data_IF_937985222061
#
_entry.id   IF_937985222061
#
_cell.length_a   1.000
_cell.length_b   1.000
_cell.length_c   1.000
_cell.angle_alpha   90.00
_cell.angle_beta   90.00
_cell.angle_gamma   90.00
#
_symmetry.space_group_name_H-M   'P 1'
#
loop_
_entity.id
_entity.type
_entity.pdbx_description
1 polymer ?
#
# COMPACT_ATOMS: atom_id res chain seq x y z
N UNK A 1 61.03 -14.95 -38.59
CA UNK A 1 61.09 -13.26 -39.23
C UNK A 1 59.56 -13.28 -37.77
N UNK A 2 59.65 -12.21 -37.29
CA UNK A 2 58.98 -11.56 -36.24
C UNK A 2 58.58 -12.85 -35.27
N UNK A 3 58.39 -13.05 -33.91
CA UNK A 3 58.73 -12.14 -32.70
C UNK A 3 57.37 -11.71 -31.98
N UNK A 4 57.63 -11.90 -31.00
CA UNK A 4 56.75 -10.93 -30.08
C UNK A 4 55.16 -10.98 -29.64
N UNK A 5 54.24 -11.43 -28.46
CA UNK A 5 54.99 -11.10 -27.40
C UNK A 5 53.35 -11.53 -26.23
N UNK A 6 53.88 -11.33 -25.22
CA UNK A 6 53.49 -11.89 -24.13
C UNK A 6 52.13 -10.73 -23.78
N UNK A 7 50.36 -11.03 -22.74
CA UNK A 7 49.93 -10.57 -21.87
C UNK A 7 49.12 -11.43 -21.37
N UNK A 8 49.13 -11.96 -20.03
CA UNK A 8 47.48 -12.43 -19.38
C UNK A 8 47.68 -11.03 -18.76
N UNK A 9 45.94 -10.81 -18.62
CA UNK A 9 45.03 -9.94 -17.91
C UNK A 9 44.18 -10.45 -17.20
N UNK A 10 44.12 -10.90 -15.72
CA UNK A 10 43.06 -10.79 -14.69
C UNK A 10 42.22 -9.77 -14.65
N UNK A 11 41.15 -10.01 -14.72
CA UNK A 11 39.96 -8.99 -14.15
C UNK A 11 39.23 -9.48 -13.42
N UNK A 12 39.24 -9.92 -12.19
CA UNK A 12 38.57 -9.76 -11.02
C UNK A 12 37.65 -8.48 -11.42
N UNK A 13 36.33 -8.55 -11.53
CA UNK A 13 35.67 -7.07 -11.42
C UNK A 13 34.86 -7.08 -10.49
N UNK A 14 35.03 -7.32 -8.84
CA UNK A 14 34.43 -6.58 -8.00
C UNK A 14 32.75 -6.49 -7.39
N UNK A 15 32.80 -7.51 -6.86
CA UNK A 15 31.27 -7.50 -6.11
C UNK A 15 30.90 -5.90 -5.26
N UNK A 16 30.56 -4.77 -6.37
CA UNK A 16 30.30 -3.67 -5.67
C UNK A 16 28.72 -4.01 -4.39
N UNK A 17 29.24 -4.49 -3.21
CA UNK A 17 28.15 -4.43 -2.27
C UNK A 17 27.97 -2.68 -2.56
N UNK A 18 26.22 -2.24 -2.28
CA UNK A 18 25.44 -1.06 -2.66
C UNK A 18 25.82 -0.69 -1.02
N UNK A 19 26.67 0.63 -1.02
CA UNK A 19 27.18 1.19 0.17
C UNK A 19 25.80 2.15 0.08
N UNK A 20 25.90 2.12 1.40
CA UNK A 20 23.98 3.31 2.07
C UNK A 20 24.59 4.40 1.49
N UNK A 21 24.26 4.92 1.21
CA UNK A 21 23.26 6.48 1.10
C UNK A 21 23.10 7.05 -0.31
N UNK A 22 21.85 6.54 -0.96
CA UNK A 22 21.18 6.99 -1.94
C UNK A 22 20.35 8.37 -1.29
N UNK A 23 20.59 9.58 -1.80
CA UNK A 23 20.05 10.93 -0.98
C UNK A 23 18.52 10.40 -1.36
N UNK A 24 17.96 10.86 0.17
CA UNK A 24 16.36 10.86 0.13
C UNK A 24 14.92 11.78 -0.90
N UNK A 25 16.02 12.24 -1.67
CA UNK A 25 15.68 12.89 -2.42
C UNK A 25 15.05 12.27 -4.03
N UNK A 26 15.04 10.99 -4.19
CA UNK A 26 14.59 10.43 -5.41
C UNK A 26 13.36 9.84 -5.71
N UNK A 27 12.50 9.98 -4.63
CA UNK A 27 10.79 9.40 -4.78
C UNK A 27 10.35 10.44 -3.77
N UNK A 28 9.12 11.14 -4.56
CA UNK A 28 7.99 11.77 -3.79
C UNK A 28 7.73 10.88 -2.38
N UNK A 29 7.43 11.96 -1.81
CA UNK A 29 6.47 11.21 -0.52
C UNK A 29 5.51 10.68 -0.29
N UNK A 30 4.59 11.07 -1.35
CA UNK A 30 3.06 10.56 -1.79
C UNK A 30 3.33 10.35 -2.81
N UNK A 31 3.58 8.86 -3.13
CA UNK A 31 3.26 8.32 -5.06
C UNK A 31 2.31 7.19 -4.54
N UNK A 32 1.49 6.95 -5.26
CA UNK A 32 0.49 5.84 -5.27
C UNK A 32 1.42 4.39 -6.35
N UNK A 33 1.93 3.64 -5.68
CA UNK A 33 2.68 2.60 -6.24
C UNK A 33 2.11 1.02 -6.64
N UNK A 34 1.76 0.82 -7.76
CA UNK A 34 0.70 -0.38 -7.76
C UNK A 34 1.51 -1.22 -9.02
N UNK A 35 1.22 -2.47 -8.99
CA UNK A 35 0.92 -3.51 -10.22
C UNK A 35 -0.39 -3.12 -11.09
N UNK A 36 -0.21 -2.49 -11.97
CA UNK A 36 -1.41 -2.50 -12.99
C UNK A 36 -0.99 -2.77 -14.30
N UNK A 37 -1.97 -2.72 -14.89
CA UNK A 37 -2.26 -3.18 -16.48
C UNK A 37 -2.83 -1.92 -17.21
N UNK A 38 -2.99 -1.95 -18.48
CA UNK A 38 -3.55 -1.41 -19.58
C UNK A 38 -5.20 -0.60 -19.16
N UNK A 39 -5.67 -2.10 -18.26
CA UNK A 39 -7.30 -2.13 -17.75
C UNK A 39 -7.16 -2.51 -16.47
N UNK A 40 -6.20 -3.20 -15.63
CA UNK A 40 -6.43 -3.19 -14.26
C UNK A 40 -5.46 -2.68 -13.57
N UNK A 41 -5.75 -2.22 -12.03
CA UNK A 41 -5.07 -2.52 -11.00
C UNK A 41 -5.02 -3.11 -9.72
N UNK A 42 -4.24 -3.65 -9.62
CA UNK A 42 -4.01 -4.68 -8.15
C UNK A 42 -4.29 -3.76 -6.87
N UNK A 43 -5.13 -4.08 -6.09
CA UNK A 43 -4.97 -3.73 -4.68
C UNK A 43 -5.03 -5.14 -3.80
N UNK A 44 -4.86 -4.59 -2.67
CA UNK A 44 -4.77 -6.16 -1.82
C UNK A 44 -6.18 -5.81 -0.32
N UNK A 45 -6.38 -6.92 0.57
CA UNK A 45 -7.00 -7.37 1.84
C UNK A 45 -7.28 -8.33 1.86
N UNK A 46 -6.97 -8.37 3.38
CA UNK A 46 -7.06 -9.93 4.15
C UNK A 46 -8.33 -9.67 4.77
N UNK A 47 -8.42 -11.24 4.80
CA UNK A 47 -9.91 -11.92 5.40
C UNK A 47 -9.92 -13.26 6.29
N UNK A 48 -11.00 -13.29 7.04
CA UNK A 48 -10.91 -14.78 6.89
C UNK A 48 -11.04 -15.74 6.03
N UNK A 49 -10.86 -17.20 6.04
CA UNK A 49 -11.19 -17.91 5.02
C UNK A 49 -12.94 -17.75 4.84
N UNK A 50 -13.45 -17.72 5.87
CA UNK A 50 -14.92 -17.44 5.19
C UNK A 50 -15.60 -16.59 4.86
N UNK A 51 -14.45 -15.67 4.27
CA UNK A 51 -15.02 -14.51 3.29
C UNK A 51 -14.06 -14.62 1.85
N UNK A 52 -12.55 -14.57 2.45
CA UNK A 52 -11.98 -14.88 1.32
C UNK A 52 -12.25 -16.12 0.25
N UNK A 53 -12.35 -17.01 1.15
CA UNK A 53 -13.24 -18.55 -0.21
C UNK A 53 -13.89 -18.00 -1.03
N UNK A 54 -15.40 -17.59 -0.49
CA UNK A 54 -16.44 -17.33 -1.32
C UNK A 54 -16.07 -16.39 -2.41
N UNK A 55 -15.38 -15.17 -2.08
CA UNK A 55 -14.90 -13.62 -2.59
C UNK A 55 -14.42 -13.84 -3.62
N UNK A 56 -13.30 -15.23 -3.65
CA UNK A 56 -11.94 -15.46 -5.06
C UNK A 56 -13.21 -16.63 -5.45
N UNK A 57 -13.81 -17.16 -5.47
CA UNK A 57 -14.65 -18.49 -5.97
C UNK A 57 -15.72 -17.23 -7.04
N UNK A 58 -16.37 -16.46 -6.55
CA UNK A 58 -17.57 -15.39 -7.38
C UNK A 58 -17.21 -14.27 -7.73
N UNK A 59 -16.04 -14.23 -6.90
CA UNK A 59 -15.46 -12.24 -8.17
C UNK A 59 -15.83 -11.74 -7.33
N UNK A 60 -16.45 -11.65 -6.03
CA UNK A 60 -17.43 -10.36 -5.54
C UNK A 60 -17.55 -10.85 -3.95
N UNK A 61 -17.26 -9.71 -3.36
CA UNK A 61 -18.00 -10.29 -2.01
C UNK A 61 -18.88 -10.24 -1.20
N UNK A 62 -19.70 -9.77 -2.21
CA UNK A 62 -21.91 -10.17 -1.37
C UNK A 62 -21.63 -11.18 -1.53
N UNK A 63 -21.16 -12.45 -2.09
CA UNK A 63 -21.02 -14.13 -1.74
C UNK A 63 -20.58 -14.61 -0.21
N UNK A 64 -19.91 -13.29 0.36
CA UNK A 64 -19.71 -13.58 1.63
C UNK A 64 -21.20 -13.32 2.34
N UNK A 65 -21.83 -14.11 3.37
CA UNK A 65 -22.66 -13.63 4.22
C UNK A 65 -21.98 -12.93 5.81
N UNK A 66 -20.28 -13.07 6.00
CA UNK A 66 -19.48 -12.60 6.90
C UNK A 66 -19.11 -11.04 6.87
N UNK A 67 -18.95 -10.39 4.83
CA UNK A 67 -18.56 -9.49 4.63
C UNK A 67 -19.91 -8.27 4.96
N UNK A 68 -19.21 -7.40 5.86
CA UNK A 68 -20.37 -6.17 6.30
C UNK A 68 -19.86 -5.07 5.73
N UNK A 69 -20.86 -4.82 5.03
CA UNK A 69 -20.96 -2.91 4.13
C UNK A 69 -21.29 -2.13 5.42
N UNK A 70 -21.34 -2.10 6.33
CA UNK A 70 -21.44 -1.02 7.63
C UNK A 70 -19.95 -0.68 7.87
N UNK A 71 -18.82 -1.11 7.91
CA UNK A 71 -17.72 -0.70 7.88
C UNK A 71 -16.71 -0.28 6.87
N UNK A 72 -15.94 1.00 7.03
CA UNK A 72 -14.79 0.88 6.04
C UNK A 72 -14.46 -0.03 5.45
N UNK A 73 -14.28 -0.62 4.25
CA UNK A 73 -13.61 -0.98 3.54
C UNK A 73 -12.03 -0.65 2.87
N UNK A 74 -10.95 -0.94 3.20
CA UNK A 74 -9.71 -0.54 3.38
C UNK A 74 -8.92 -1.00 1.93
N UNK A 75 -9.09 -0.79 0.98
CA UNK A 75 -7.80 -1.44 -0.18
C UNK A 75 -6.38 -0.45 0.03
N UNK A 76 -5.18 -1.31 -0.82
CA UNK A 76 -4.22 -0.99 -0.42
C UNK A 76 -3.19 -1.52 -1.48
N UNK A 77 -3.10 -0.75 -2.57
CA UNK A 77 -1.91 -1.07 -3.65
C UNK A 77 -0.48 -2.12 -3.36
N UNK A 78 -0.01 -1.43 -2.38
CA UNK A 78 1.49 -1.65 -1.79
C UNK A 78 1.18 -3.13 -1.04
N UNK A 79 1.98 -4.07 -1.00
CA UNK A 79 2.21 -5.69 -1.27
C UNK A 79 2.93 -5.11 0.04
N UNK A 80 3.74 -4.68 0.26
CA UNK A 80 4.55 -4.29 1.66
C UNK A 80 3.77 -4.23 2.64
N UNK A 81 2.91 -2.85 2.37
CA UNK A 81 1.84 -2.40 2.94
C UNK A 81 0.96 -3.29 3.84
N UNK A 82 0.82 -3.96 3.04
CA UNK A 82 -0.37 -4.85 3.05
C UNK A 82 0.26 -6.50 4.05
N UNK A 83 1.56 -5.98 3.89
CA UNK A 83 2.41 -7.70 4.35
C UNK A 83 2.53 -6.79 5.89
N UNK A 84 2.73 -5.74 6.50
CA UNK A 84 2.71 -5.24 7.65
C UNK A 84 1.35 -5.21 8.09
N UNK A 85 0.43 -5.10 7.53
CA UNK A 85 -0.98 -4.84 8.22
C UNK A 85 -1.64 -6.27 8.73
N UNK A 86 -1.35 -7.27 8.05
CA UNK A 86 -2.04 -8.91 7.83
C UNK A 86 -0.73 -9.65 8.44
N UNK A 87 0.80 -9.25 8.69
CA UNK A 87 1.60 -9.74 9.17
C UNK A 87 1.86 -11.09 8.22
N UNK A 88 2.21 -10.86 6.92
CA UNK A 88 2.18 -12.04 5.86
C UNK A 88 0.59 -12.93 6.21
N UNK A 89 -0.21 -12.39 6.56
CA UNK A 89 -1.30 -13.57 6.74
C UNK A 89 -0.95 -14.48 8.25
N UNK A 90 0.07 -14.13 8.89
CA UNK A 90 0.21 -14.53 10.69
C UNK A 90 -0.28 -14.26 11.75
N UNK A 91 -0.59 -12.72 11.26
CA UNK A 91 -0.88 -11.80 12.85
C UNK A 91 -2.22 -12.47 13.65
N UNK A 92 -3.55 -12.56 12.60
CA UNK A 92 -5.03 -12.56 13.12
C UNK A 92 -5.41 -13.54 12.44
N UNK A 93 -6.49 -14.55 13.08
CA UNK A 93 -7.42 -15.62 12.52
C UNK A 93 -8.30 -14.67 11.34
N UNK A 94 -8.79 -13.21 11.32
CA UNK A 94 -9.68 -13.05 10.74
C UNK A 94 -8.60 -12.05 9.52
N UNK A 95 -7.54 -12.17 9.41
CA UNK A 95 -6.52 -11.80 8.40
C UNK A 95 -5.91 -13.03 8.07
N UNK A 96 -6.02 -14.28 8.25
CA UNK A 96 -5.69 -15.14 7.93
C UNK A 96 -5.39 -15.56 5.66
N UNK A 97 -6.43 -14.73 5.23
CA UNK A 97 -6.15 -14.96 4.02
C UNK A 97 -6.16 -13.52 3.19
N UNK A 98 -4.98 -13.68 2.21
CA UNK A 98 -4.77 -12.38 1.85
C UNK A 98 -5.42 -12.41 0.18
N UNK A 99 -6.27 -11.98 -0.36
CA UNK A 99 -6.36 -11.78 -1.50
C UNK A 99 -6.03 -10.30 -2.11
N UNK A 100 -5.22 -10.68 -3.59
CA UNK A 100 -5.19 -9.82 -4.90
C UNK A 100 -6.36 -9.45 -5.25
N UNK A 101 -6.86 -8.02 -5.50
CA UNK A 101 -7.73 -8.20 -6.20
C UNK A 101 -7.78 -6.70 -7.44
N UNK A 102 -7.79 -7.07 -8.96
CA UNK A 102 -7.78 -6.35 -9.60
C UNK A 102 -9.21 -5.71 -10.04
N UNK A 103 -8.76 -4.12 -9.53
CA UNK A 103 -9.84 -3.48 -10.50
C UNK A 103 -9.78 -3.06 -11.28
N UNK A 104 -11.02 -2.59 -12.18
CA UNK A 104 -10.91 -1.97 -13.21
C UNK A 104 -10.28 -1.14 -13.45
N UNK A 105 -9.29 -0.60 -14.05
CA UNK A 105 -8.86 0.94 -13.81
C UNK A 105 -9.36 1.92 -14.03
N UNK A 106 -10.37 2.29 -14.86
CA UNK A 106 -11.52 3.55 -14.80
C UNK A 106 -11.98 3.50 -13.55
N UNK A 107 -12.47 1.94 -12.74
CA UNK A 107 -13.20 2.10 -11.70
C UNK A 107 -12.41 2.85 -10.57
N UNK A 108 -10.86 2.80 -10.87
CA UNK A 108 -9.90 3.10 -9.88
C UNK A 108 -9.57 4.43 -9.87
N UNK A 109 -9.70 5.19 -10.70
CA UNK A 109 -9.57 6.21 -10.91
C UNK A 109 -10.68 7.34 -10.73
N UNK A 110 -11.61 6.83 -11.50
CA UNK A 110 -12.86 7.50 -10.33
C UNK A 110 -13.17 7.52 -8.91
N UNK A 111 -12.92 6.06 -8.15
CA UNK A 111 -12.23 6.29 -6.99
C UNK A 111 -11.59 7.33 -5.80
N UNK A 112 -10.32 7.28 -7.05
CA UNK A 112 -9.22 8.64 -6.69
C UNK A 112 -9.85 10.06 -6.71
N UNK A 113 -10.83 10.08 -7.89
CA UNK A 113 -11.24 11.18 -8.32
C UNK A 113 -12.65 11.57 -7.39
N UNK A 114 -13.49 11.14 -6.66
CA UNK A 114 -13.99 11.20 -5.40
C UNK A 114 -13.47 11.64 -3.60
N UNK A 115 -12.07 10.78 -3.71
CA UNK A 115 -11.56 10.79 -2.42
C UNK A 115 -10.77 11.77 -2.20
N UNK A 116 -10.78 11.90 -0.61
CA UNK A 116 -10.07 13.31 0.11
C UNK A 116 -9.63 12.56 1.23
N UNK A 117 -8.96 13.54 1.44
CA UNK A 117 -7.25 13.22 2.72
C UNK A 117 -8.22 13.21 3.81
N UNK A 118 -7.58 12.29 4.62
CA UNK A 118 -8.20 11.98 6.00
C UNK A 118 -7.93 13.49 7.10
N UNK A 119 -8.59 13.64 7.90
CA UNK A 119 -8.78 15.11 8.65
C UNK A 119 -7.48 15.40 9.47
N UNK A 120 -6.62 14.28 10.12
CA UNK A 120 -5.64 14.04 9.84
C UNK A 120 -4.25 14.56 9.63
N UNK A 121 -4.17 14.38 8.04
CA UNK A 121 -3.38 14.57 7.62
C UNK A 121 -3.26 15.95 6.67
N UNK A 122 -4.32 16.55 6.79
CA UNK A 122 -4.39 17.62 6.03
C UNK A 122 -3.39 19.16 6.32
N UNK A 123 -3.02 19.10 7.55
CA UNK A 123 -1.98 20.13 8.01
C UNK A 123 -0.54 19.85 8.45
N UNK A 124 -0.25 20.25 7.50
CA UNK A 124 1.75 20.18 7.84
C UNK A 124 1.96 20.82 9.06
N UNK A 125 1.33 21.09 10.03
CA UNK A 125 1.64 22.11 11.23
C UNK A 125 1.47 21.25 12.45
N UNK A 126 1.03 19.96 12.54
CA UNK A 126 0.73 19.47 13.65
C UNK A 126 0.96 18.16 14.23
N UNK A 127 2.48 17.77 13.36
CA UNK A 127 3.25 16.34 13.59
C UNK A 127 4.13 16.42 14.83
N UNK A 128 4.35 17.99 15.25
CA UNK A 128 5.71 17.71 15.63
C UNK A 128 5.75 16.89 17.43
N UNK A 129 4.59 16.76 17.95
CA UNK A 129 4.15 16.02 19.12
C UNK A 129 3.15 14.69 19.20
N UNK A 130 3.74 13.52 18.57
CA UNK A 130 2.98 12.61 18.71
C UNK A 130 4.23 11.33 19.72
N UNK A 131 4.52 11.62 20.85
CA UNK A 131 5.10 10.42 21.53
C UNK A 131 3.95 9.41 21.59
N UNK A 132 5.23 8.19 21.01
CA UNK A 132 4.00 6.75 21.12
C UNK A 132 3.34 6.06 21.81
N UNK A 133 2.53 5.83 21.73
CA UNK A 133 1.69 5.01 22.30
C UNK A 133 0.86 4.02 20.96
N UNK A 134 1.53 3.37 20.04
CA UNK A 134 0.98 2.69 18.96
C UNK A 134 -0.02 1.72 19.57
N UNK A 135 -0.92 2.39 19.71
CA UNK A 135 -2.61 1.43 20.11
C UNK A 135 -2.59 0.51 19.14
N UNK A 136 -2.40 -1.03 18.84
CA UNK A 136 -3.17 -1.79 17.96
C UNK A 136 -4.49 -1.61 18.24
N UNK A 137 -5.07 -1.58 16.67
CA UNK A 137 -6.24 -1.54 16.52
C UNK A 137 -6.88 -2.67 16.58
N UNK A 138 -7.02 -3.66 17.31
CA UNK A 138 -7.75 -4.44 18.14
C UNK A 138 -9.41 -4.34 17.21
N UNK A 139 -9.40 -4.97 16.02
CA UNK A 139 -11.37 -4.80 15.44
C UNK A 139 -12.03 -5.43 16.53
N UNK A 140 -12.66 -4.65 17.49
CA UNK A 140 -13.69 -5.15 18.24
C UNK A 140 -13.80 -3.88 18.82
N UNK A 141 -15.04 -3.05 18.65
CA UNK A 141 -16.02 -2.38 19.32
C UNK A 141 -15.19 -0.88 19.41
N UNK A 142 -15.29 0.26 18.41
CA UNK A 142 -15.40 1.29 19.25
C UNK A 142 -17.23 2.23 18.86
N UNK A 143 -17.84 2.69 19.52
CA UNK A 143 -18.98 3.07 19.71
C UNK A 143 -19.33 4.33 18.74
N UNK A 144 -20.51 4.32 17.68
CA UNK A 144 -20.54 5.22 16.45
C UNK A 144 -20.91 6.35 17.05
N UNK A 145 -20.10 7.43 17.27
CA UNK A 145 -21.57 8.36 17.99
C UNK A 145 -21.61 9.20 16.73
N UNK A 146 -23.04 9.26 16.69
CA UNK A 146 -23.50 9.74 15.62
C UNK A 146 -24.12 11.03 16.04
N UNK A 147 -23.53 12.03 15.70
CA UNK A 147 -23.96 13.52 15.52
C UNK A 147 -23.25 14.59 15.39
N UNK A 148 -22.77 14.55 13.75
CA UNK A 148 -21.93 15.83 13.04
C UNK A 148 -21.80 15.87 11.77
N UNK A 149 -22.92 16.54 11.29
CA UNK A 149 -23.59 16.90 10.15
C UNK A 149 -22.54 17.59 9.27
N UNK A 150 -21.23 17.01 9.10
CA UNK A 150 -20.72 18.59 8.54
C UNK A 150 -20.07 17.90 6.92
N UNK A 151 -20.59 19.04 5.95
CA UNK A 151 -20.78 18.61 5.11
C UNK A 151 -19.38 17.96 4.07
N UNK A 152 -18.22 17.95 4.58
CA UNK A 152 -16.69 17.04 4.24
C UNK A 152 -16.55 15.35 5.04
N UNK A 153 -17.76 15.32 6.19
CA UNK A 153 -17.96 13.98 6.41
C UNK A 153 -18.86 12.85 5.82
N UNK A 154 -18.99 14.22 4.63
CA UNK A 154 -20.00 13.12 3.32
C UNK A 154 -18.83 12.23 2.47
N UNK A 155 -17.44 12.51 2.25
CA UNK A 155 -17.17 11.65 1.37
C UNK A 155 -17.60 9.97 1.47
N UNK A 156 -17.81 9.40 0.19
CA UNK A 156 -18.13 7.87 0.09
C UNK A 156 -16.20 7.45 0.22
N UNK A 157 -15.38 7.99 -0.18
CA UNK A 157 -14.04 7.65 -0.17
C UNK A 157 -12.79 8.71 0.18
N UNK A 158 -12.03 7.88 1.49
CA UNK A 158 -11.52 8.45 2.28
C UNK A 158 -10.21 7.50 2.12
N UNK A 159 -8.98 8.85 1.92
CA UNK A 159 -7.54 8.60 1.77
C UNK A 159 -6.66 8.90 3.23
N UNK A 160 -5.47 7.88 3.18
CA UNK A 160 -4.25 7.89 4.11
C UNK A 160 -3.47 7.58 3.66
N UNK A 161 -2.52 8.52 3.30
CA UNK A 161 -0.93 7.90 3.36
C UNK A 161 -0.68 7.76 4.85
N UNK A 162 -0.01 6.02 4.51
CA UNK A 162 0.77 5.65 5.91
C UNK A 162 2.24 5.52 5.26
N UNK A 163 3.29 5.14 6.52
CA UNK A 163 4.16 4.78 6.30
C UNK A 163 4.55 3.71 5.74
N UNK A 164 5.24 3.66 4.55
CA UNK A 164 5.47 2.30 3.71
C UNK A 164 6.81 0.94 4.25
N UNK A 165 6.56 0.02 3.66
CA UNK A 165 7.60 -0.79 4.12
C UNK A 165 8.31 -1.72 3.15
N UNK A 166 9.38 -2.30 4.04
CA UNK A 166 10.33 -2.93 3.32
C UNK A 166 9.85 -4.27 3.20
N UNK A 167 10.42 -5.21 2.55
CA UNK A 167 9.89 -6.82 2.58
C UNK A 167 10.88 -7.30 4.04
N UNK A 168 11.38 -6.61 4.92
CA UNK A 168 11.71 -6.97 6.29
C UNK A 168 10.45 -6.40 7.31
N UNK A 169 9.71 -5.40 6.92
CA UNK A 169 8.60 -4.40 7.86
C UNK A 169 9.57 -3.36 7.98
N UNK A 170 10.66 -2.79 7.71
CA UNK A 170 11.36 -1.97 8.26
C UNK A 170 10.37 -0.51 7.78
N UNK A 171 10.50 0.40 8.18
CA UNK A 171 9.62 1.54 7.64
C UNK A 171 10.21 2.54 6.88
N UNK A 172 9.96 3.00 5.55
CA UNK A 172 10.91 3.53 4.30
C UNK A 172 10.41 5.17 4.91
N UNK A 173 11.28 6.16 3.53
CA UNK A 173 11.19 7.09 3.93
C UNK A 173 10.01 7.80 3.12
N UNK A 174 9.14 7.39 2.46
CA UNK A 174 7.98 7.45 1.69
C UNK A 174 6.98 6.93 2.00
N UNK A 175 5.52 7.40 2.13
CA UNK A 175 4.72 6.59 2.31
C UNK A 175 3.45 5.95 1.26
N UNK A 176 2.53 4.75 1.56
CA UNK A 176 1.82 4.20 1.01
C UNK A 176 0.19 4.88 1.25
N UNK A 177 -0.60 4.45 -0.04
CA UNK A 177 -1.79 5.04 0.19
C UNK A 177 -2.91 4.01 0.42
N UNK A 178 -3.72 4.18 1.51
CA UNK A 178 -4.52 3.24 1.77
C UNK A 178 -5.96 3.90 1.71
N UNK A 179 -6.61 3.74 0.88
CA UNK A 179 -8.05 3.81 0.50
C UNK A 179 -8.95 3.46 1.08
N UNK A 180 -9.90 4.29 1.71
CA UNK A 180 -11.13 3.42 2.36
C UNK A 180 -12.41 3.86 1.51
N UNK A 181 -13.20 2.97 1.10
CA UNK A 181 -14.66 3.23 0.70
C UNK A 181 -15.81 2.99 1.90
N UNK A 182 -16.85 3.27 1.79
CA UNK A 182 -18.05 4.11 2.29
C UNK A 182 -19.33 4.18 1.51
N UNK A 183 -20.49 3.67 1.97
CA UNK A 183 -21.31 3.85 1.41
C UNK A 183 -21.66 3.37 0.21
N UNK A 184 -22.50 3.88 -1.09
CA UNK A 184 -22.53 3.40 -2.03
C UNK A 184 -21.23 3.12 -2.68
N UNK A 185 -20.22 3.63 -2.44
CA UNK A 185 -18.33 3.29 -2.97
C UNK A 185 -18.51 1.56 -2.21
N UNK A 186 -18.73 1.59 -1.28
CA UNK A 186 -17.85 -0.01 -0.56
C UNK A 186 -19.34 -0.82 -1.50
N UNK A 187 -20.46 -0.78 -1.46
CA UNK A 187 -21.74 -1.39 -1.67
C UNK A 187 -21.59 -1.78 -3.52
N UNK A 188 -20.73 -0.71 -4.31
CA UNK A 188 -20.87 -1.18 -5.66
C UNK A 188 -19.39 -2.07 -5.89
N UNK A 189 -18.20 -1.77 -5.14
CA UNK A 189 -17.35 -2.64 -4.68
C UNK A 189 -17.52 -4.15 -4.15
N UNK A 190 -18.03 -4.41 -3.16
CA UNK A 190 -18.62 -5.29 -2.38
C UNK A 190 -19.47 -6.40 -3.37
N UNK A 191 -20.01 -5.82 -4.29
CA UNK A 191 -21.21 -5.77 -5.61
C UNK A 191 -20.05 -6.46 -6.51
N UNK A 192 -19.12 -6.18 -6.92
CA UNK A 192 -17.92 -6.60 -7.74
C UNK A 192 -18.10 -6.05 -9.05
N UNK A 193 -18.87 -4.61 -8.84
CA UNK A 193 -18.98 -3.55 -10.30
C UNK A 193 -17.62 -2.93 -10.68
N UNK A 194 -16.82 -2.86 -9.46
CA UNK A 194 -15.36 -2.67 -9.68
C UNK A 194 -14.32 -3.53 -10.24
N UNK A 195 -14.71 -4.78 -9.79
CA UNK A 195 -13.60 -5.68 -9.62
C UNK A 195 -13.51 -6.80 -10.92
N UNK A 196 -12.67 -6.86 -11.51
CA UNK A 196 -12.22 -7.45 -12.67
C UNK A 196 -11.63 -8.96 -12.41
N UNK A 197 -10.83 -9.05 -10.87
CA UNK A 197 -10.62 -10.40 -10.85
C UNK A 197 -10.30 -10.53 -9.07
N UNK A 198 -10.48 -11.29 -8.38
CA UNK A 198 -10.17 -11.45 -7.31
C UNK A 198 -9.34 -13.22 -7.09
N UNK A 199 -7.93 -12.97 -6.45
CA UNK A 199 -6.95 -14.16 -6.35
C UNK A 199 -6.81 -13.62 -5.14
N UNK A 200 -6.78 -15.46 -4.34
CA UNK A 200 -5.96 -15.60 -3.62
C UNK A 200 -4.25 -16.00 -3.28
N UNK A 201 -3.65 -14.98 -2.59
CA UNK A 201 -2.60 -14.96 -3.15
C UNK A 201 -1.40 -15.46 -1.50
N UNK A 202 -2.59 -15.90 -0.47
CA UNK A 202 -1.59 -16.15 0.62
C UNK A 202 -0.10 -17.01 0.58
N UNK A 203 -0.17 -17.78 0.23
CA UNK A 203 1.10 -18.36 -0.16
C UNK A 203 1.64 -17.69 -0.87
N UNK A 204 1.69 -16.88 -1.73
CA UNK A 204 2.97 -15.91 -2.09
C UNK A 204 3.45 -14.94 -0.63
N UNK A 205 2.59 -14.73 -0.13
CA UNK A 205 2.84 -13.54 0.91
C UNK A 205 3.75 -14.45 2.16
N UNK A 206 3.22 -15.85 2.42
CA UNK A 206 3.81 -16.45 3.30
C UNK A 206 5.04 -17.19 3.06
N UNK A 207 5.40 -17.32 1.58
CA UNK A 207 6.61 -17.80 0.85
C UNK A 207 7.46 -16.40 1.03
N UNK A 208 7.26 -15.45 0.66
CA UNK A 208 8.09 -13.94 1.47
C UNK A 208 8.35 -13.65 2.74
N UNK A 209 7.42 -14.18 3.40
CA UNK A 209 7.60 -14.28 4.71
C UNK A 209 8.68 -15.24 5.57
N UNK A 210 8.97 -16.44 4.72
CA UNK A 210 9.33 -17.42 5.20
C UNK A 210 11.31 -17.25 4.56
N UNK A 211 11.24 -16.84 3.43
CA UNK A 211 12.51 -16.22 2.47
C UNK A 211 13.30 -15.14 3.65
N UNK A 212 12.37 -13.79 3.50
CA UNK A 212 13.36 -12.75 4.11
C UNK A 212 13.02 -13.23 5.61
N UNK A 213 12.44 -13.17 6.25
CA UNK A 213 12.23 -12.97 7.64
C UNK A 213 12.92 -14.32 8.62
N UNK A 214 12.56 -16.00 8.03
CA UNK A 214 12.86 -16.94 8.78
C UNK A 214 14.50 -17.19 7.80
N UNK A 215 14.59 -17.63 6.63
CA UNK A 215 15.94 -17.73 5.83
C UNK A 215 16.85 -16.73 5.52
N UNK A 216 16.45 -15.44 6.00
CA UNK A 216 17.11 -14.33 5.52
C UNK A 216 17.50 -14.17 4.25
N UNK A 217 17.60 -14.62 2.73
CA UNK A 217 17.20 -14.78 1.60
C UNK A 217 16.26 -13.97 0.86
N UNK A 218 16.82 -12.66 1.39
CA UNK A 218 15.96 -11.10 0.95
C UNK A 218 15.92 -11.48 -0.32
N UNK A 219 17.18 -11.15 -1.23
CA UNK A 219 17.26 -11.19 -2.75
C UNK A 219 15.87 -12.28 -3.32
N UNK A 220 15.83 -13.57 -2.45
CA UNK A 220 14.85 -14.82 -3.29
C UNK A 220 13.42 -14.11 -2.88
N UNK A 221 13.25 -13.43 -2.11
CA UNK A 221 12.01 -13.06 -1.22
C UNK A 221 11.46 -11.85 -2.26
N UNK A 222 12.30 -10.85 -2.53
CA UNK A 222 12.36 -9.65 -3.18
C UNK A 222 11.85 -9.96 -4.94
N UNK A 223 12.02 -11.22 -5.16
CA UNK A 223 11.83 -11.69 -6.66
C UNK A 223 10.97 -12.27 -6.96
N UNK A 224 9.73 -12.43 -5.89
CA UNK A 224 8.68 -13.02 -5.53
C UNK A 224 7.13 -11.67 -5.07
N UNK A 225 7.98 -10.35 -4.62
CA UNK A 225 6.97 -9.05 -4.89
C UNK A 225 6.52 -9.11 -6.18
N UNK A 226 5.77 -8.15 -6.64
CA UNK A 226 4.70 -8.07 -7.68
C UNK A 226 5.79 -6.45 -8.15
N UNK A 227 5.93 -6.32 -9.15
CA UNK A 227 6.54 -5.20 -9.91
C UNK A 227 4.97 -4.25 -9.95
N UNK A 228 5.38 -3.16 -8.68
CA UNK A 228 4.97 -2.39 -8.27
C UNK A 228 5.75 -1.47 -8.88
N UNK A 229 4.91 -0.26 -9.84
CA UNK A 229 5.72 1.24 -10.23
C UNK A 229 4.38 2.12 -10.69
N UNK A 230 4.80 3.24 -10.12
CA UNK A 230 4.01 4.28 -10.04
C UNK A 230 2.62 4.35 -10.85
N UNK A 231 2.23 4.81 -10.39
CA UNK A 231 0.72 4.76 -11.07
C UNK A 231 0.62 6.08 -11.56
N UNK A 232 -0.01 5.93 -12.95
CA UNK A 232 -0.22 7.44 -13.42
C UNK A 232 -1.22 8.50 -12.81
N UNK A 233 -1.46 8.99 -11.56
CA UNK A 233 -2.76 9.88 -11.95
C UNK A 233 -2.36 11.44 -12.69
N UNK A 234 -2.75 11.39 -13.37
CA UNK A 234 -2.79 12.79 -14.57
C UNK A 234 -3.65 13.47 -13.89
N UNK A 235 -4.50 13.62 -13.18
CA UNK A 235 -5.91 14.46 -13.01
C UNK A 235 -4.82 15.36 -11.81
N UNK A 236 -4.59 16.76 -12.54
CA UNK A 236 -3.87 17.60 -11.51
C UNK A 236 -4.99 18.04 -10.04
N UNK A 237 -6.09 17.61 -10.49
CA UNK A 237 -6.94 18.15 -8.95
C UNK A 237 -7.06 17.20 -8.53
N UNK A 238 -6.81 15.55 -8.67
CA UNK A 238 -6.83 14.88 -7.72
C UNK A 238 -5.34 14.50 -6.92
N UNK A 239 -4.33 14.99 -7.60
CA UNK A 239 -2.99 14.74 -7.18
C UNK A 239 -3.06 16.31 -6.24
N UNK A 240 -3.81 16.97 -6.26
CA UNK A 240 -4.09 18.14 -5.37
C UNK A 240 -4.47 18.11 -4.13
N UNK A 241 -5.80 17.27 -4.42
CA UNK A 241 -6.60 17.09 -2.93
C UNK A 241 -5.80 15.76 -2.16
N UNK A 242 -5.16 14.91 -2.60
CA UNK A 242 -4.52 14.42 -2.23
C UNK A 242 -2.81 14.64 -1.73
N UNK A 243 -2.35 15.70 -1.88
CA UNK A 243 -1.33 16.27 -1.60
C UNK A 243 -0.12 15.29 -1.95
N UNK A 244 -0.26 14.76 -3.59
CA UNK A 244 0.67 14.20 -3.72
C UNK A 244 2.01 14.80 -4.25
N UNK A 245 2.35 16.09 -4.73
CA UNK A 245 3.01 16.80 -5.03
C UNK A 245 4.07 17.93 -3.91
N UNK A 246 3.18 17.63 -2.95
CA UNK A 246 3.74 18.25 -1.60
C UNK A 246 5.60 17.76 -1.18
N UNK A 247 6.07 19.01 -1.05
CA UNK A 247 7.09 18.34 -0.10
C UNK A 247 7.40 17.49 0.74
N UNK A 248 8.77 17.01 1.04
CA UNK A 248 8.97 15.67 1.97
C UNK A 248 8.67 16.45 3.49
N UNK A 249 7.94 16.20 4.33
CA UNK A 249 7.85 16.48 5.47
C UNK A 249 9.54 16.84 6.91
N UNK A 250 10.20 15.38 5.93
CA UNK A 250 11.14 16.03 6.68
C UNK A 250 11.92 17.62 6.71
N UNK A 251 11.91 17.53 5.03
CA UNK A 251 12.74 18.95 4.47
C UNK A 251 12.34 20.68 4.91
N UNK A 252 10.77 20.21 5.65
CA UNK A 252 10.33 21.57 5.81
C UNK A 252 10.48 21.73 7.61
N UNK A 253 11.03 20.67 8.40
CA UNK A 253 11.45 20.82 9.51
C UNK A 253 13.26 21.47 9.94
N UNK A 254 13.92 21.37 8.56
CA UNK A 254 15.26 21.62 8.81
C UNK A 254 14.85 23.17 8.56
N UNK A 255 14.73 23.68 7.30
CA UNK A 255 14.41 24.86 6.64
C UNK A 255 14.03 25.82 7.81
N UNK A 256 12.76 25.59 9.07
CA UNK A 256 12.30 26.55 9.79
C UNK A 256 13.21 26.18 11.17
N UNK A 257 14.31 25.96 11.08
CA UNK A 257 15.02 26.18 12.24
C UNK A 257 16.42 26.74 11.97
N UNK A 258 16.65 27.39 11.12
CA UNK A 258 17.59 28.45 10.25
C UNK A 258 17.07 29.85 10.59
N UNK A 259 15.33 30.05 10.92
CA UNK A 259 15.13 30.97 10.58
C UNK A 259 15.20 31.59 12.31
#
# INVERSE_FOLDING_TARGET
MAQSSDSAFSSRGSSAALSASTPLALFPERQIRASFTESTVRVYQAYSRSIAAPASQCNHFASSPGFKLGRMTWIKPSFCWMAYRAGYSLKDAGQERILAIDLKRECFDRILESAVLAKNQGDASSSANRSHNETHCNEGNRPDNRNSMNPRNSSQVVVQWDPERDVLLNRLPYRSIQIGLRGDAASAYARGEYIARIADVTDVFREVQRLAVREGKVEDALRLLPAEEEYPVESRSVRSALHMDAPHTEDVAIRGAED
#
